data_IF_790341502595
#
_entry.id   IF_790341502595
#
_cell.length_a   1.000
_cell.length_b   1.000
_cell.length_c   1.000
_cell.angle_alpha   90.00
_cell.angle_beta   90.00
_cell.angle_gamma   90.00
#
_symmetry.space_group_name_H-M   'P 1'
#
loop_
_entity.id
_entity.type
_entity.pdbx_description
1 polymer ?
#
# COMPACT_ATOMS: atom_id res chain seq x y z
N UNK A 1 -2.11 1.71 36.28
CA UNK A 1 -2.77 1.64 35.29
C UNK A 1 -2.50 0.23 33.98
N UNK A 2 -3.08 -0.63 34.80
CA UNK A 2 -2.90 -2.26 33.79
C UNK A 2 -3.32 -1.56 32.41
N UNK A 3 -2.86 -1.38 30.87
CA UNK A 3 -3.57 -1.18 29.74
C UNK A 3 -3.74 -2.84 30.10
N UNK A 4 -5.37 -3.37 28.94
CA UNK A 4 -5.65 -4.50 28.80
C UNK A 4 -4.60 -5.16 27.64
N UNK A 5 -3.74 -6.26 27.96
CA UNK A 5 -2.95 -6.68 26.87
C UNK A 5 -3.93 -7.54 25.98
N UNK A 6 -4.43 -6.41 25.29
CA UNK A 6 -5.53 -6.85 23.88
C UNK A 6 -4.42 -7.38 22.85
N UNK A 7 -4.26 -8.73 22.44
CA UNK A 7 -3.57 -9.29 21.30
C UNK A 7 -3.87 -8.30 19.96
N UNK A 8 -2.26 -7.62 20.00
CA UNK A 8 -2.19 -7.23 18.53
C UNK A 8 -2.03 -8.37 17.43
N UNK A 9 -2.90 -8.05 16.54
CA UNK A 9 -3.31 -9.21 15.45
C UNK A 9 -2.56 -8.42 14.54
N UNK A 10 -1.36 -9.79 13.97
CA UNK A 10 -0.18 -9.65 13.23
C UNK A 10 -0.55 -10.09 11.99
N UNK A 11 -0.43 -9.66 10.76
CA UNK A 11 -0.32 -9.75 9.37
C UNK A 11 0.52 -11.35 9.26
N UNK A 12 0.29 -12.18 9.41
CA UNK A 12 1.52 -13.26 9.68
C UNK A 12 1.30 -14.25 8.31
N UNK A 13 0.53 -14.13 7.97
CA UNK A 13 0.44 -14.50 6.63
C UNK A 13 -1.53 -15.23 5.87
N UNK A 14 -1.70 -15.74 4.85
CA UNK A 14 -2.65 -16.16 4.50
C UNK A 14 -2.14 -17.33 3.35
N UNK A 15 -3.67 -17.71 2.77
CA UNK A 15 -3.16 -18.95 1.42
C UNK A 15 -2.63 -18.08 0.39
N UNK A 16 -1.26 -18.17 -0.32
CA UNK A 16 -0.75 -17.00 -0.94
C UNK A 16 -1.66 -17.39 -2.36
N UNK A 17 -1.64 -18.29 -3.17
CA UNK A 17 -2.08 -19.23 -3.94
C UNK A 17 -3.63 -18.12 -4.41
N UNK A 18 -4.88 -18.24 -3.27
CA UNK A 18 -5.78 -17.59 -3.58
C UNK A 18 -5.51 -16.43 -3.39
N UNK A 19 -4.59 -15.56 -2.79
CA UNK A 19 -4.75 -14.39 -2.77
C UNK A 19 -4.06 -13.27 -3.83
N UNK A 20 -3.16 -14.36 -4.91
CA UNK A 20 -2.30 -14.04 -5.76
C UNK A 20 -3.39 -14.03 -6.94
N UNK A 21 -4.26 -15.25 -6.71
CA UNK A 21 -5.21 -15.45 -8.07
C UNK A 21 -6.21 -14.65 -8.38
N UNK A 22 -6.89 -13.41 -7.25
CA UNK A 22 -7.48 -12.44 -7.01
C UNK A 22 -7.03 -11.29 -8.05
N UNK A 23 -5.28 -10.94 -7.99
CA UNK A 23 -5.13 -10.24 -8.63
C UNK A 23 -3.76 -10.35 -9.70
N UNK A 24 -3.82 -12.02 -9.87
CA UNK A 24 -3.07 -11.91 -11.96
C UNK A 24 -4.12 -11.61 -12.74
N UNK A 25 -5.44 -11.55 -13.07
CA UNK A 25 -6.36 -11.18 -13.77
C UNK A 25 -6.05 -9.53 -13.96
N UNK A 26 -5.94 -8.77 -12.75
CA UNK A 26 -5.60 -7.47 -12.90
C UNK A 26 -4.34 -7.56 -13.55
N UNK A 27 -3.26 -8.01 -13.25
CA UNK A 27 -1.74 -7.84 -13.43
C UNK A 27 -1.77 -7.95 -15.15
N UNK A 28 -2.74 -8.95 -15.82
CA UNK A 28 -2.59 -9.57 -16.95
C UNK A 28 -3.41 -8.33 -17.91
N UNK A 29 -4.37 -7.61 -17.33
CA UNK A 29 -4.85 -6.33 -17.54
C UNK A 29 -3.66 -4.81 -17.80
N UNK A 30 -3.26 -5.19 -16.78
CA UNK A 30 -2.29 -3.73 -16.96
C UNK A 30 -1.13 -4.38 -17.37
N UNK A 31 -0.31 -5.33 -17.57
CA UNK A 31 0.37 -5.76 -18.58
C UNK A 31 0.01 -5.44 -20.25
N UNK A 32 -1.01 -5.74 -20.67
CA UNK A 32 -1.84 -5.34 -21.88
C UNK A 32 -1.08 -4.04 -22.23
N UNK A 33 -1.38 -3.40 -21.37
CA UNK A 33 -1.23 -1.69 -21.78
C UNK A 33 -0.03 -1.44 -21.20
N UNK A 34 0.87 -1.88 -20.85
CA UNK A 34 2.26 -1.10 -20.45
C UNK A 34 3.03 -0.26 -21.08
N UNK A 35 3.23 -1.57 -22.33
CA UNK A 35 4.01 -0.24 -23.68
C UNK A 35 3.32 0.87 -23.83
N UNK A 36 2.45 0.97 -24.12
CA UNK A 36 1.57 2.14 -24.46
C UNK A 36 2.07 3.07 -23.83
N UNK A 37 1.39 3.29 -22.77
CA UNK A 37 1.31 3.84 -21.56
C UNK A 37 3.20 4.23 -21.41
N UNK A 38 3.89 3.44 -21.07
CA UNK A 38 5.20 3.99 -20.93
C UNK A 38 5.55 4.89 -22.46
N UNK A 39 5.76 4.60 -23.12
CA UNK A 39 5.84 5.38 -24.98
C UNK A 39 5.04 6.84 -24.34
N UNK A 40 3.70 6.70 -24.26
CA UNK A 40 3.27 7.95 -24.47
C UNK A 40 3.29 8.64 -23.00
N UNK A 41 4.05 8.30 -21.70
CA UNK A 41 4.32 8.47 -20.89
C UNK A 41 2.88 9.14 -19.62
N UNK A 42 2.08 8.16 -20.25
CA UNK A 42 0.54 8.33 -19.37
C UNK A 42 0.48 7.38 -17.79
N UNK A 43 0.20 8.44 -17.03
CA UNK A 43 0.04 8.23 -16.05
C UNK A 43 -0.73 6.57 -15.51
N UNK A 44 -0.37 6.00 -14.86
CA UNK A 44 -1.63 4.63 -14.54
C UNK A 44 -2.38 4.46 -13.34
N UNK A 45 -3.23 5.64 -14.10
CA UNK A 45 -4.76 6.11 -13.38
C UNK A 45 -5.77 5.16 -12.92
N UNK A 46 -5.75 4.12 -14.07
CA UNK A 46 -6.89 3.13 -14.38
C UNK A 46 -6.15 1.69 -13.57
N UNK A 47 -4.77 1.67 -14.08
CA UNK A 47 -4.67 0.26 -13.41
C UNK A 47 -4.51 0.81 -11.29
N UNK A 48 -4.20 2.03 -11.38
CA UNK A 48 -4.26 2.07 -9.56
C UNK A 48 -5.84 1.35 -9.35
N UNK A 49 -6.61 2.39 -9.91
CA UNK A 49 -8.25 2.04 -9.54
C UNK A 49 -8.72 0.89 -9.46
N UNK A 50 -8.27 -0.28 -10.52
CA UNK A 50 -8.44 -1.58 -10.66
C UNK A 50 -7.80 -2.02 -9.30
N UNK A 51 -6.29 -1.84 -9.09
CA UNK A 51 -5.63 -2.44 -7.71
C UNK A 51 -6.61 -2.08 -6.44
N UNK A 52 -6.85 -0.81 -6.60
CA UNK A 52 -8.12 -0.34 -5.00
C UNK A 52 -8.88 -1.11 -5.28
N UNK A 53 -10.24 -1.01 -6.44
CA UNK A 53 -11.12 -1.80 -6.33
C UNK A 53 -11.03 -2.90 -5.67
N UNK A 54 -10.00 -3.86 -5.99
CA UNK A 54 -9.77 -5.15 -5.71
C UNK A 54 -9.00 -5.79 -4.50
N UNK A 55 -8.77 -4.25 -3.31
CA UNK A 55 -8.72 -4.40 -2.18
C UNK A 55 -6.53 -4.59 -2.27
N UNK A 56 -6.04 -4.10 -3.05
CA UNK A 56 -4.58 -4.25 -3.05
C UNK A 56 -4.01 -3.68 -2.12
N UNK A 57 -4.24 -2.27 -1.64
CA UNK A 57 -3.72 -1.26 -1.18
C UNK A 57 -3.99 -1.96 0.68
N UNK A 58 -4.92 -3.16 0.61
CA UNK A 58 -5.15 -3.39 2.18
C UNK A 58 -4.43 -4.95 2.31
N UNK A 59 -3.46 -5.22 1.36
CA UNK A 59 -3.25 -7.02 1.48
C UNK A 59 -2.47 -7.46 2.66
N UNK A 60 -1.93 -6.45 3.73
CA UNK A 60 -0.93 -6.45 4.86
C UNK A 60 -1.86 -6.22 5.51
N UNK A 61 -3.24 -5.46 5.88
CA UNK A 61 -4.05 -5.46 7.00
C UNK A 61 -4.49 -6.53 7.11
N UNK A 62 -4.80 -6.99 8.62
CA UNK A 62 -4.93 -8.17 9.17
C UNK A 62 -6.83 -8.44 9.07
N UNK A 63 -6.98 -9.43 8.92
CA UNK A 63 -8.47 -9.98 8.59
C UNK A 63 -9.73 -9.79 9.52
N UNK A 64 -9.39 -9.30 10.59
CA UNK A 64 -10.24 -9.24 11.70
C UNK A 64 -10.87 -7.63 11.49
N UNK A 65 -9.68 -6.90 10.65
CA UNK A 65 -9.74 -5.37 10.19
C UNK A 65 -10.31 -5.21 8.87
N UNK A 66 -10.81 -6.57 8.51
CA UNK A 66 -11.45 -6.29 6.86
C UNK A 66 -10.20 -6.49 5.98
N UNK A 67 -8.99 -6.67 6.27
CA UNK A 67 -7.19 -6.62 5.13
C UNK A 67 -7.20 -8.36 4.50
N UNK A 68 -6.57 -8.63 4.23
CA UNK A 68 -6.24 -9.50 3.55
C UNK A 68 -5.25 -10.89 4.18
N UNK A 69 -4.39 -10.31 5.29
CA UNK A 69 -3.50 -10.81 6.65
C UNK A 69 -2.47 -11.30 5.96
N UNK A 70 -1.89 -11.18 4.71
CA UNK A 70 -0.58 -11.39 3.93
C UNK A 70 0.42 -11.36 4.80
N UNK A 71 1.79 -12.06 4.60
CA UNK A 71 2.98 -11.78 5.26
C UNK A 71 3.49 -10.81 4.82
N UNK A 72 4.32 -9.84 5.33
CA UNK A 72 5.41 -9.11 4.45
C UNK A 72 6.10 -10.12 3.11
N UNK A 73 6.59 -11.47 3.55
CA UNK A 73 7.23 -12.04 2.74
C UNK A 73 6.31 -11.93 1.30
N UNK A 74 4.95 -12.29 1.75
CA UNK A 74 3.72 -12.44 0.81
C UNK A 74 3.37 -10.95 0.07
N UNK A 75 3.32 -10.17 0.88
CA UNK A 75 3.44 -9.00 0.06
C UNK A 75 4.82 -8.51 -1.12
N UNK A 76 5.86 -8.76 -0.91
CA UNK A 76 6.58 -9.07 -2.06
C UNK A 76 6.70 -10.02 -2.98
N UNK A 77 6.09 -11.08 -2.86
CA UNK A 77 5.97 -11.99 -3.91
C UNK A 77 5.20 -11.34 -4.75
N UNK A 78 3.83 -10.59 -3.96
CA UNK A 78 2.50 -10.22 -4.83
C UNK A 78 3.45 -9.01 -5.43
N UNK A 79 4.34 -7.81 -5.14
CA UNK A 79 4.76 -6.85 -5.60
C UNK A 79 5.88 -7.55 -7.10
N UNK A 80 6.72 -8.36 -6.86
CA UNK A 80 7.31 -8.84 -7.65
C UNK A 80 6.55 -9.27 -9.05
N UNK A 81 4.71 -10.06 -8.73
CA UNK A 81 4.26 -10.15 -9.84
C UNK A 81 3.80 -9.22 -10.54
N UNK A 82 3.30 -7.61 -9.28
CA UNK A 82 3.14 -6.72 -10.48
C UNK A 82 3.68 -6.36 -11.18
N UNK A 83 5.18 -5.59 -10.35
CA UNK A 83 6.50 -5.30 -11.24
C UNK A 83 6.67 -5.95 -12.66
N UNK A 84 6.79 -7.12 -12.68
CA UNK A 84 6.45 -8.05 -14.13
C UNK A 84 5.48 -7.69 -14.81
N UNK A 85 4.15 -7.49 -14.41
CA UNK A 85 3.37 -6.63 -15.16
C UNK A 85 3.77 -5.01 -15.92
N UNK A 86 4.15 -4.30 -14.75
CA UNK A 86 4.48 -3.08 -14.79
C UNK A 86 5.01 -3.03 -13.98
N UNK A 87 6.60 -2.38 -13.80
CA UNK A 87 7.54 -1.44 -12.86
C UNK A 87 7.28 -0.75 -12.16
N UNK A 88 6.67 0.58 -12.79
CA UNK A 88 6.05 1.82 -12.64
C UNK A 88 4.65 1.87 -11.15
N UNK A 89 4.50 0.75 -10.98
CA UNK A 89 3.14 0.97 -10.05
C UNK A 89 3.82 0.25 -8.58
N UNK A 90 4.56 -1.10 -8.22
CA UNK A 90 5.31 -0.70 -7.19
C UNK A 90 6.11 0.24 -6.81
N UNK A 91 6.42 0.99 -7.68
CA UNK A 91 7.02 2.03 -7.49
C UNK A 91 6.13 3.26 -6.92
N UNK A 92 5.39 3.41 -7.88
CA UNK A 92 4.26 4.45 -7.06
C UNK A 92 3.38 4.17 -5.36
N UNK A 93 3.17 2.64 -5.80
CA UNK A 93 2.51 2.33 -4.26
C UNK A 93 3.85 2.23 -2.97
N UNK A 94 5.03 2.20 -3.46
CA UNK A 94 5.99 2.29 -2.52
C UNK A 94 5.61 2.77 -0.79
N UNK A 95 5.12 3.63 -0.99
CA UNK A 95 5.35 4.78 -0.04
C UNK A 95 3.79 4.76 1.09
N UNK A 96 2.85 4.10 0.31
CA UNK A 96 1.92 3.33 0.60
C UNK A 96 2.18 2.02 1.72
N UNK A 97 2.48 1.46 0.93
CA UNK A 97 2.90 0.55 1.74
C UNK A 97 4.00 0.64 2.87
N UNK A 98 5.01 1.37 3.25
CA UNK A 98 5.62 2.09 3.96
C UNK A 98 4.67 2.45 5.30
N UNK A 99 3.59 3.35 4.59
CA UNK A 99 2.97 3.73 5.58
C UNK A 99 1.98 2.63 6.55
N UNK A 100 1.31 1.43 5.09
CA UNK A 100 0.68 0.20 6.05
C UNK A 100 1.90 -0.27 6.95
N UNK A 101 3.03 -0.38 6.93
CA UNK A 101 3.35 -0.83 7.79
C UNK A 101 3.74 -0.20 8.72
N UNK A 102 3.93 1.12 9.08
CA UNK A 102 3.90 2.05 9.91
C UNK A 102 2.60 1.40 11.02
N UNK A 103 1.97 1.82 10.35
CA UNK A 103 0.60 1.30 11.30
C UNK A 103 0.12 0.01 11.84
N UNK A 104 0.99 -0.88 11.64
CA UNK A 104 0.93 -2.15 11.75
C UNK A 104 2.00 -2.20 12.71
N UNK A 105 2.95 -1.86 12.49
CA UNK A 105 4.02 -1.32 14.13
C UNK A 105 3.27 -0.40 15.05
N UNK A 106 2.78 0.32 15.30
CA UNK A 106 1.60 1.12 16.07
C UNK A 106 1.03 0.30 16.81
N UNK A 107 0.92 0.98 18.52
CA UNK A 107 0.05 0.71 19.39
C UNK A 107 -1.06 0.45 18.76
N UNK A 108 -2.11 -0.57 19.31
CA UNK A 108 -3.65 -0.65 18.78
C UNK A 108 -4.45 0.48 19.59
N UNK A 109 -4.86 1.15 18.63
CA UNK A 109 -5.79 2.41 19.57
C UNK A 109 -6.43 3.23 17.93
N UNK A 110 -7.29 3.83 18.47
CA UNK A 110 -8.39 4.55 17.52
C UNK A 110 -7.88 5.13 16.28
N UNK A 111 -6.72 5.59 16.62
CA UNK A 111 -5.88 6.17 15.04
C UNK A 111 -5.56 5.17 14.05
N UNK A 112 -4.57 4.18 14.85
CA UNK A 112 -4.15 2.79 14.27
C UNK A 112 -5.67 2.21 13.02
N UNK A 113 -6.92 2.20 13.74
CA UNK A 113 -8.17 1.03 13.16
C UNK A 113 -8.58 2.36 12.34
N UNK A 114 -8.43 3.39 12.86
CA UNK A 114 -9.15 4.85 11.43
C UNK A 114 -8.24 4.60 10.00
N UNK A 115 -7.06 4.34 10.12
CA UNK A 115 -6.12 3.96 8.58
C UNK A 115 -6.34 3.04 8.29
N UNK A 116 -6.41 1.81 8.96
CA UNK A 116 -6.69 0.21 8.40
C UNK A 116 -8.26 0.08 7.72
N UNK A 117 -9.17 0.81 8.56
CA UNK A 117 -10.75 0.71 7.80
C UNK A 117 -10.23 1.82 6.29
N UNK A 118 -9.76 3.01 6.38
CA UNK A 118 -9.15 3.63 5.26
C UNK A 118 -8.63 2.54 4.22
N UNK A 119 -7.81 2.23 4.33
CA UNK A 119 -7.08 1.09 3.51
C UNK A 119 -7.91 0.33 2.78
N UNK A 120 -8.66 -0.44 4.17
CA UNK A 120 -9.63 -1.22 2.82
C UNK A 120 -10.90 -0.94 2.94
N UNK A 121 -11.35 0.75 2.61
CA UNK A 121 -11.83 1.16 1.80
C UNK A 121 -11.68 1.14 0.70
N UNK A 122 -10.02 0.81 0.46
CA UNK A 122 -9.41 2.13 -1.03
C UNK A 122 -8.20 3.21 -1.38
N UNK A 123 -8.33 3.49 0.00
CA UNK A 123 -8.01 4.57 0.47
C UNK A 123 -6.34 4.49 -0.02
N UNK A 124 -5.20 4.75 -0.08
CA UNK A 124 -3.83 4.84 -1.05
C UNK A 124 -3.14 6.17 0.03
N UNK A 125 -2.07 5.94 -0.01
CA UNK A 125 -1.50 6.87 0.56
C UNK A 125 0.16 7.60 -0.60
N UNK A 126 0.51 8.89 -0.66
CA UNK A 126 1.83 8.98 -1.48
C UNK A 126 2.32 9.81 -0.19
N UNK A 127 3.80 9.56 -0.75
CA UNK A 127 4.98 10.50 -0.14
C UNK A 127 5.00 12.12 -0.50
N UNK A 128 5.07 12.55 0.03
CA UNK A 128 5.34 14.07 0.45
C UNK A 128 6.83 14.31 1.11
N UNK A 129 7.49 13.29 1.00
CA UNK A 129 8.93 13.43 2.09
C UNK A 129 9.69 14.43 1.77
N UNK A 130 10.16 14.32 0.57
CA UNK A 130 11.31 14.73 -0.15
C UNK A 130 11.12 16.37 -0.30
N UNK A 131 11.64 17.57 -0.02
CA UNK A 131 11.43 19.04 -0.21
C UNK A 131 12.99 19.19 -1.66
N UNK A 132 12.51 20.03 -3.12
CA UNK A 132 13.38 20.21 -3.74
C UNK A 132 14.17 21.51 -3.29
N UNK A 133 15.57 21.17 -3.50
CA UNK A 133 15.78 22.58 -3.45
C UNK A 133 17.67 22.61 -2.59
N UNK A 134 18.26 23.64 -1.93
CA UNK A 134 19.27 23.19 -1.39
C UNK A 134 19.14 23.13 0.23
N UNK A 135 18.00 22.06 0.29
CA UNK A 135 17.74 21.78 1.75
C UNK A 135 18.50 20.31 2.30
N UNK A 136 19.72 20.02 3.00
CA UNK A 136 19.60 19.52 3.83
C UNK A 136 19.33 18.25 3.96
N UNK A 137 19.65 16.94 4.09
CA UNK A 137 19.04 15.59 4.81
C UNK A 137 19.03 15.65 6.14
N UNK A 138 17.29 15.79 6.37
CA UNK A 138 17.19 15.86 7.83
C UNK A 138 16.32 17.59 8.44
N UNK A 139 17.01 18.40 7.22
CA UNK A 139 16.13 19.42 7.31
C UNK A 139 14.79 19.71 6.57
N UNK A 140 13.54 20.40 7.26
CA UNK A 140 11.99 20.41 6.71
C UNK A 140 11.98 22.26 6.42
N UNK A 141 11.51 22.45 5.28
CA UNK A 141 11.53 23.79 5.60
C UNK A 141 10.07 24.07 5.02
N UNK A 142 9.03 23.19 4.31
CA UNK A 142 7.77 23.52 4.53
C UNK A 142 7.09 23.48 5.10
N UNK A 143 6.26 24.61 5.70
CA UNK A 143 5.44 24.99 6.65
C UNK A 143 4.11 24.87 6.21
N UNK A 144 3.39 24.46 7.44
CA UNK A 144 1.36 24.25 7.65
C UNK A 144 1.16 25.39 8.62
N UNK A 145 0.52 26.32 8.16
CA UNK A 145 -0.32 27.71 9.18
C UNK A 145 -1.53 27.07 8.67
N UNK A 146 -2.36 27.89 9.58
CA UNK A 146 -3.70 27.56 10.05
C UNK A 146 -4.49 28.97 8.69
N UNK A 147 -4.95 29.13 7.88
CA UNK A 147 -6.19 29.94 7.25
C UNK A 147 -6.72 30.98 8.23
#
# INVERSE_FOLDING_TARGET
MTQPTGSNPLSLGTDYETLANRFRPIFREISAGNVEREKARALPYEPIEWLKEAGFGAVRVPTEYGGAGASIGQLFQLLIELAEADSNIPQALRAHFAFVEDRLNAPPGADRDTWFARFVAGDLVGNGWTEVGAVKIGDVITKVSAQ
#
